data_IF_347587887804
#
_entry.id   IF_347587887804
#
_cell.length_a   1.000
_cell.length_b   1.000
_cell.length_c   1.000
_cell.angle_alpha   90.00
_cell.angle_beta   90.00
_cell.angle_gamma   90.00
#
_symmetry.space_group_name_H-M   'P 1'
#
loop_
_entity.id
_entity.type
_entity.pdbx_description
1 polymer ?
#
# COMPACT_ATOMS: atom_id res chain seq x y z
N UNK A 1 -0.89 -6.14 7.41
CA UNK A 1 0.02 -5.41 6.94
C UNK A 1 0.33 -6.14 5.59
N UNK A 2 1.04 -7.45 5.81
CA UNK A 2 1.94 -8.70 4.90
C UNK A 2 0.76 -8.66 3.60
N UNK A 3 -0.31 -9.21 3.66
CA UNK A 3 -1.20 -9.59 2.33
C UNK A 3 -1.51 -8.40 1.34
N UNK A 4 -1.98 -6.76 2.15
CA UNK A 4 -1.75 -5.35 1.75
C UNK A 4 -0.77 -5.37 0.92
N UNK A 5 0.55 -5.66 1.69
CA UNK A 5 1.86 -5.09 0.92
C UNK A 5 2.16 -5.92 -0.40
N UNK A 6 1.78 -6.79 -0.32
CA UNK A 6 1.71 -8.25 -1.41
C UNK A 6 0.92 -8.04 -2.24
N UNK A 7 -0.69 -7.59 -2.48
CA UNK A 7 -1.43 -6.95 -3.27
C UNK A 7 -0.39 -5.90 -3.84
N UNK A 8 -0.03 -4.61 -3.08
CA UNK A 8 0.60 -3.42 -3.48
C UNK A 8 1.80 -3.32 -4.63
N UNK A 9 2.39 -4.03 -3.69
CA UNK A 9 3.50 -4.40 -4.80
C UNK A 9 3.65 -5.97 -5.66
N UNK A 10 2.39 -6.34 -6.22
CA UNK A 10 2.02 -6.88 -7.42
C UNK A 10 1.32 -6.21 -8.31
N UNK A 11 0.56 -4.97 -7.95
CA UNK A 11 -0.44 -4.18 -8.81
C UNK A 11 0.69 -3.05 -9.01
N UNK A 12 2.00 -2.50 -8.83
CA UNK A 12 2.98 -1.90 -8.79
C UNK A 12 3.85 -2.17 -9.71
N UNK A 13 4.24 -3.55 -9.92
CA UNK A 13 4.89 -3.85 -10.60
C UNK A 13 4.03 -4.14 -11.92
N UNK A 14 3.14 -4.27 -12.39
CA UNK A 14 2.07 -4.21 -13.84
C UNK A 14 2.63 -2.62 -14.48
N UNK A 15 2.46 -2.46 -15.48
CA UNK A 15 2.91 -1.53 -16.58
C UNK A 15 1.88 -0.41 -16.00
N UNK A 16 2.20 0.76 -16.13
CA UNK A 16 1.94 2.84 -15.82
C UNK A 16 0.14 2.71 -16.36
N UNK A 17 0.18 1.59 -17.42
CA UNK A 17 -1.20 2.08 -17.95
C UNK A 17 -2.25 0.87 -17.55
N UNK A 18 -2.08 0.17 -16.59
CA UNK A 18 -2.61 -1.05 -15.86
C UNK A 18 -3.73 -0.09 -15.38
N UNK A 19 -4.66 -0.49 -15.73
CA UNK A 19 -6.62 -0.05 -14.23
C UNK A 19 -6.60 0.06 -13.05
N UNK A 20 -5.76 -1.51 -12.57
CA UNK A 20 -5.42 -1.26 -11.26
C UNK A 20 -4.43 -0.29 -10.55
N UNK A 21 -2.97 -0.52 -11.84
CA UNK A 21 -2.39 0.74 -11.24
C UNK A 21 -2.82 2.20 -10.72
N UNK A 22 -3.31 2.34 -11.94
CA UNK A 22 -4.25 3.83 -11.84
C UNK A 22 -4.96 3.99 -10.78
N UNK A 23 -5.82 2.93 -10.17
CA UNK A 23 -6.56 2.61 -9.34
C UNK A 23 -5.83 3.12 -7.74
N UNK A 24 -4.98 2.58 -7.19
CA UNK A 24 -4.06 2.83 -6.36
C UNK A 24 -3.95 4.51 -6.12
N UNK A 25 -4.40 5.46 -7.04
CA UNK A 25 -3.19 6.60 -7.45
C UNK A 25 -4.31 7.40 -7.40
N UNK A 26 -5.58 7.12 -7.85
CA UNK A 26 -7.23 7.30 -8.08
C UNK A 26 -7.82 8.53 -7.11
N UNK A 27 -7.87 9.43 -7.05
CA UNK A 27 -8.80 10.33 -6.33
C UNK A 27 -9.70 10.89 -6.95
N UNK A 28 -11.12 10.38 -6.21
CA UNK A 28 -12.25 10.17 -6.98
C UNK A 28 -12.51 11.45 -6.54
N UNK A 29 -13.10 12.80 -7.91
CA UNK A 29 -13.04 14.01 -7.70
C UNK A 29 -15.10 14.06 -7.46
N UNK A 30 -15.63 14.85 -6.25
CA UNK A 30 -16.56 14.72 -5.87
C UNK A 30 -17.04 14.54 -4.25
N UNK A 31 -18.39 15.57 -4.74
CA UNK A 31 -18.72 15.37 -3.10
C UNK A 31 -19.32 14.21 -2.70
N UNK A 32 -18.54 13.06 -1.33
CA UNK A 32 -19.11 11.98 -1.10
C UNK A 32 -20.59 12.60 -0.31
N UNK A 33 -21.58 11.58 -0.01
CA UNK A 33 -22.50 11.41 1.28
C UNK A 33 -22.28 11.03 2.39
N UNK A 34 -22.71 12.46 3.07
CA UNK A 34 -22.07 12.53 4.75
C UNK A 34 -22.72 11.19 5.12
N UNK A 35 -21.94 10.72 5.82
CA UNK A 35 -21.98 9.52 6.37
C UNK A 35 -20.96 8.53 6.27
N UNK A 36 -20.82 8.31 4.80
CA UNK A 36 -19.62 7.16 4.40
C UNK A 36 -18.01 7.40 5.26
N UNK A 37 -17.57 6.37 5.75
CA UNK A 37 -16.39 6.44 6.15
C UNK A 37 -15.09 7.04 5.43
N UNK A 38 -14.04 7.74 5.78
CA UNK A 38 -13.13 8.10 5.32
C UNK A 38 -11.69 7.75 4.64
N UNK A 39 -12.18 6.33 5.15
CA UNK A 39 -11.11 5.37 4.68
C UNK A 39 -11.33 4.41 3.27
N UNK A 40 -10.17 6.01 2.39
CA UNK A 40 -9.78 5.38 1.08
C UNK A 40 -8.77 3.83 1.32
N UNK A 41 -8.41 3.04 0.33
CA UNK A 41 -7.35 2.96 -0.08
C UNK A 41 -6.18 3.09 0.17
N UNK A 42 -6.07 4.64 -0.72
CA UNK A 42 -5.25 5.30 -0.53
C UNK A 42 -4.68 5.76 0.87
N UNK A 43 -5.71 6.34 1.49
CA UNK A 43 -5.21 7.05 2.66
C UNK A 43 -4.62 6.01 3.82
N UNK A 44 -5.30 4.57 3.85
CA UNK A 44 -4.56 3.62 4.73
C UNK A 44 -3.10 3.29 3.75
N UNK A 45 -2.88 2.93 2.91
CA UNK A 45 -1.84 2.92 2.22
C UNK A 45 -0.98 4.36 2.79
N UNK A 46 -0.72 5.32 2.48
CA UNK A 46 -0.59 6.76 3.47
C UNK A 46 -0.06 6.79 4.52
N UNK A 47 -0.74 6.36 5.28
CA UNK A 47 -0.67 5.72 6.53
C UNK A 47 0.06 4.83 7.01
N UNK A 48 0.54 3.34 6.17
CA UNK A 48 1.11 2.47 6.47
C UNK A 48 2.78 3.07 5.74
N UNK A 49 2.97 3.57 4.72
CA UNK A 49 3.81 4.39 4.07
C UNK A 49 4.67 5.21 5.23
N UNK A 50 4.11 6.06 5.49
CA UNK A 50 3.91 7.34 6.64
C UNK A 50 5.22 6.57 7.96
N UNK A 51 4.10 5.53 8.41
CA UNK A 51 4.83 4.50 9.55
C UNK A 51 6.62 4.12 8.97
N UNK A 52 6.57 3.76 8.10
CA UNK A 52 7.87 3.36 6.90
C UNK A 52 8.90 4.47 6.56
N UNK A 53 8.09 5.70 6.85
CA UNK A 53 9.29 7.08 6.78
C UNK A 53 9.92 6.64 5.18
N UNK A 54 8.70 6.44 4.31
CA UNK A 54 9.35 5.81 2.63
C UNK A 54 8.24 6.83 1.85
N UNK A 55 8.90 7.59 0.77
CA UNK A 55 8.15 8.08 -0.13
C UNK A 55 7.82 7.25 -1.12
N UNK A 56 6.79 7.58 -2.22
CA UNK A 56 5.80 6.89 -3.12
C UNK A 56 6.99 6.48 -4.39
N UNK A 57 7.96 7.05 -4.80
CA UNK A 57 8.58 7.28 -5.68
C UNK A 57 9.50 6.30 -5.03
N UNK A 58 10.23 6.24 -4.00
CA UNK A 58 11.06 5.24 -3.45
C UNK A 58 10.40 3.97 -3.23
N UNK A 59 9.55 4.15 -2.83
CA UNK A 59 8.62 2.79 -2.82
C UNK A 59 8.47 1.96 -4.57
N UNK A 60 8.05 2.80 -5.22
CA UNK A 60 8.24 2.57 -6.58
C UNK A 60 9.50 1.74 -7.11
N UNK A 61 10.36 2.37 -6.70
CA UNK A 61 12.06 1.66 -7.01
C UNK A 61 12.17 0.44 -6.09
N UNK A 62 12.15 0.16 -4.80
CA UNK A 62 11.91 -1.12 -4.61
C UNK A 62 11.19 -2.18 -4.73
N UNK A 63 9.68 -1.67 -5.37
CA UNK A 63 8.96 -2.66 -5.88
C UNK A 63 9.72 -3.37 -7.19
N UNK A 64 10.31 -2.24 -7.73
CA UNK A 64 10.50 -3.04 -9.05
C UNK A 64 11.87 -4.22 -8.42
N UNK A 65 12.79 -3.80 -7.60
CA UNK A 65 13.91 -4.33 -7.06
C UNK A 65 13.13 -5.62 -6.30
N UNK A 66 13.13 -6.75 -6.83
CA UNK A 66 13.08 -7.87 -5.99
C UNK A 66 13.53 -8.47 -4.99
N UNK A 67 14.57 -7.64 -4.58
CA UNK A 67 15.74 -8.12 -3.51
C UNK A 67 15.05 -7.46 -2.70
N UNK A 68 15.22 -5.45 -2.64
CA UNK A 68 15.26 -4.90 -2.12
C UNK A 68 13.74 -4.61 -0.95
N UNK A 69 12.67 -5.36 -1.95
CA UNK A 69 11.06 -5.48 -1.66
C UNK A 69 11.08 -6.52 -0.55
N UNK A 70 11.61 -7.88 -0.79
CA UNK A 70 11.83 -8.91 -0.06
C UNK A 70 12.61 -8.44 1.42
N UNK A 71 13.66 -7.19 1.45
CA UNK A 71 14.43 -7.41 3.09
C UNK A 71 13.11 -5.90 3.49
N UNK A 72 12.70 -5.07 2.72
CA UNK A 72 11.32 -4.26 3.05
C UNK A 72 9.92 -4.84 3.97
N UNK A 73 9.44 -6.16 2.86
CA UNK A 73 8.38 -6.94 3.53
C UNK A 73 9.03 -7.32 4.79
N UNK A 74 10.44 -7.90 4.91
CA UNK A 74 11.33 -8.72 6.16
C UNK A 74 10.73 -8.26 7.29
N UNK A 75 11.42 -6.40 7.22
CA UNK A 75 11.17 -5.35 8.74
C UNK A 75 9.74 -5.51 8.83
N UNK A 76 8.52 -5.50 7.78
CA UNK A 76 7.20 -5.98 7.85
C UNK A 76 6.47 -6.61 8.88
N UNK A 77 7.30 -7.77 9.13
CA UNK A 77 7.06 -9.27 8.95
C UNK A 77 7.30 -9.37 11.11
N UNK A 78 8.05 -8.60 11.67
CA UNK A 78 7.96 -8.75 13.24
C UNK A 78 7.08 -8.26 13.92
N UNK A 79 6.05 -7.82 14.01
CA UNK A 79 5.07 -7.41 14.62
C UNK A 79 3.58 -7.87 14.93
N UNK A 80 3.70 -8.73 14.18
CA UNK A 80 2.28 -9.36 14.28
C UNK A 80 1.85 -10.91 14.94
N UNK A 81 2.90 -11.98 15.99
CA UNK A 81 2.54 -12.27 16.61
C UNK A 81 1.34 -12.10 17.86
N UNK A 82 0.68 -11.18 17.85
CA UNK A 82 0.03 -10.76 18.76
C UNK A 82 -1.72 -9.74 18.21
N UNK A 83 -2.31 -10.43 18.16
CA UNK A 83 -3.90 -9.83 17.84
C UNK A 83 -4.64 -11.15 17.02
N UNK A 84 -4.61 -11.83 17.56
CA UNK A 84 -5.78 -12.92 17.57
C UNK A 84 -6.65 -13.36 18.77
N UNK A 85 -7.61 -12.48 19.27
CA UNK A 85 -8.10 -12.49 20.23
C UNK A 85 -9.52 -12.83 19.43
N UNK A 86 -9.96 -13.78 20.67
CA UNK A 86 -10.99 -14.51 20.68
C UNK A 86 -12.73 -13.69 20.33
#
# INVERSE_FOLDING_TARGET
>A
MKRRWKWIGHTLRKSSNCITRQALTWNPEGKRKRGRPKNTLRREIEADMKRMNNIWEELERIVQDRVGWRVLMGGLCSSTSSIRRK
#
